data_IF_407326613860
#
_entry.id   IF_407326613860
#
_cell.length_a   1.000
_cell.length_b   1.000
_cell.length_c   1.000
_cell.angle_alpha   90.00
_cell.angle_beta   90.00
_cell.angle_gamma   90.00
#
_symmetry.space_group_name_H-M   'P 1'
#
loop_
_entity.id
_entity.type
_entity.pdbx_description
1 polymer ?
#
# COMPACT_ATOMS: atom_id res chain seq x y z
N UNK A 1 4.89 -6.15 22.84
CA UNK A 1 3.82 -6.48 22.23
C UNK A 1 3.54 -8.64 22.60
N UNK A 2 2.62 -8.42 22.57
CA UNK A 2 2.45 -10.10 23.00
C UNK A 2 2.52 -10.84 21.64
N UNK A 3 2.89 -11.87 21.50
CA UNK A 3 3.29 -12.83 19.99
C UNK A 3 2.13 -13.58 19.61
N UNK A 4 1.47 -13.56 20.75
CA UNK A 4 -0.49 -13.73 20.28
C UNK A 4 -1.19 -12.60 19.62
N UNK A 5 -1.22 -11.36 20.16
CA UNK A 5 -1.74 -10.84 19.44
C UNK A 5 -1.43 -10.48 17.95
N UNK A 6 0.15 -10.39 17.58
CA UNK A 6 0.10 -10.32 16.26
C UNK A 6 -0.40 -11.28 15.42
N UNK A 7 0.15 -12.68 16.12
CA UNK A 7 -0.41 -13.74 15.37
C UNK A 7 -1.46 -13.69 14.77
N UNK A 8 -2.78 -13.59 16.23
CA UNK A 8 -3.93 -13.35 15.65
C UNK A 8 -4.42 -12.31 14.51
N UNK A 9 -4.03 -11.22 14.32
CA UNK A 9 -3.51 -10.16 13.46
C UNK A 9 -3.21 -10.56 11.81
N UNK A 10 -2.04 -11.24 11.84
CA UNK A 10 -1.43 -11.90 10.84
C UNK A 10 -2.71 -12.60 10.15
N UNK A 11 -3.09 -13.45 11.03
CA UNK A 11 -4.32 -14.69 10.79
C UNK A 11 -5.17 -14.51 9.87
N UNK A 12 -5.81 -12.98 10.60
CA UNK A 12 -7.25 -12.51 9.93
C UNK A 12 -6.52 -11.58 8.79
N UNK A 13 -5.30 -11.13 8.48
CA UNK A 13 -5.28 -10.04 7.66
C UNK A 13 -4.66 -10.86 6.36
N UNK A 14 -4.42 -12.17 6.50
CA UNK A 14 -3.60 -13.25 5.77
C UNK A 14 -4.12 -12.88 4.18
N UNK A 15 -5.25 -12.93 4.02
CA UNK A 15 -5.45 -13.01 2.39
C UNK A 15 -5.28 -11.30 2.02
N UNK A 16 -5.48 -10.93 2.72
CA UNK A 16 -4.97 -9.17 2.24
C UNK A 16 -3.26 -8.99 2.68
N UNK A 17 -3.09 -10.01 2.71
CA UNK A 17 -1.12 -9.99 2.80
C UNK A 17 -0.68 -10.56 1.96
N UNK A 18 -1.70 -11.37 0.72
CA UNK A 18 -1.27 -11.77 0.00
C UNK A 18 -1.28 -11.25 -1.43
N UNK A 19 -2.40 -10.33 -1.30
CA UNK A 19 -2.59 -9.31 -2.57
C UNK A 19 -1.54 -8.87 -3.36
N UNK A 20 -0.46 -7.75 -2.29
CA UNK A 20 0.60 -7.16 -2.95
C UNK A 20 1.27 -8.12 -3.84
N UNK A 21 2.05 -9.47 -3.02
CA UNK A 21 2.56 -10.42 -3.50
C UNK A 21 2.11 -11.17 -4.31
N UNK A 22 1.04 -11.50 -4.72
CA UNK A 22 0.46 -12.28 -6.13
C UNK A 22 0.70 -10.77 -7.08
N UNK A 23 0.36 -9.95 -7.05
CA UNK A 23 0.44 -8.93 -8.44
C UNK A 23 1.75 -8.92 -8.38
N UNK A 24 2.95 -8.68 -7.10
CA UNK A 24 4.25 -8.92 -7.53
C UNK A 24 5.29 -9.46 -8.24
N UNK A 25 4.47 -11.06 -8.08
CA UNK A 25 4.79 -11.95 -8.61
C UNK A 25 4.42 -12.49 -10.33
N UNK A 26 3.26 -12.66 -10.55
CA UNK A 26 2.21 -12.20 -11.75
C UNK A 26 3.32 -11.38 -12.58
N UNK A 27 3.26 -9.51 -11.69
CA UNK A 27 4.19 -8.69 -12.84
C UNK A 27 5.84 -9.04 -12.84
N UNK A 28 6.68 -9.71 -12.20
CA UNK A 28 7.55 -10.31 -12.49
C UNK A 28 8.03 -11.15 -13.26
N UNK A 29 7.16 -12.37 -13.26
CA UNK A 29 7.07 -13.75 -13.97
C UNK A 29 6.45 -13.04 -15.46
N UNK A 30 5.68 -12.50 -15.57
CA UNK A 30 5.05 -12.00 -17.13
C UNK A 30 6.26 -10.91 -17.60
N UNK A 31 6.44 -9.68 -16.80
CA UNK A 31 7.77 -9.09 -17.57
C UNK A 31 8.67 -9.59 -17.28
N UNK A 32 9.53 -10.75 -16.61
CA UNK A 32 10.37 -11.47 -17.38
C UNK A 32 10.03 -12.74 -18.52
N UNK A 33 9.07 -13.18 -18.99
CA UNK A 33 8.63 -13.22 -19.67
C UNK A 33 8.80 -12.90 -21.23
N UNK A 34 7.87 -11.67 -20.96
CA UNK A 34 7.96 -10.69 -22.38
C UNK A 34 9.45 -9.94 -22.38
N UNK A 35 10.86 -9.90 -22.05
CA UNK A 35 11.74 -9.92 -21.48
C UNK A 35 12.40 -10.42 -22.67
N UNK A 36 12.02 -11.78 -22.71
CA UNK A 36 13.10 -13.00 -23.26
C UNK A 36 11.92 -13.00 -24.56
N UNK A 37 10.83 -12.68 -25.04
CA UNK A 37 10.32 -12.55 -26.14
C UNK A 37 10.06 -11.40 -26.66
N UNK A 38 10.26 -10.19 -26.30
CA UNK A 38 9.92 -9.27 -27.43
C UNK A 38 10.78 -8.47 -27.22
N UNK A 39 10.65 -7.01 -27.67
CA UNK A 39 11.81 -6.00 -27.82
C UNK A 39 11.71 -5.45 -26.57
N UNK A 40 13.05 -5.00 -26.37
CA UNK A 40 12.96 -4.64 -24.92
C UNK A 40 12.43 -2.94 -24.15
N UNK A 41 11.81 -2.01 -25.75
CA UNK A 41 11.34 -1.36 -25.18
C UNK A 41 9.64 -1.95 -25.22
N UNK A 42 9.26 -2.73 -25.55
CA UNK A 42 8.00 -3.62 -25.25
C UNK A 42 7.74 -4.11 -24.40
N UNK A 43 8.83 -4.86 -23.88
CA UNK A 43 9.19 -5.25 -22.43
C UNK A 43 9.40 -4.40 -21.00
N UNK A 44 9.87 -3.31 -21.47
CA UNK A 44 9.80 -1.83 -20.75
C UNK A 44 8.76 -0.87 -20.51
N UNK A 45 7.43 -0.94 -21.40
CA UNK A 45 6.30 -0.73 -21.43
C UNK A 45 5.02 -1.59 -20.95
N UNK A 46 5.51 -2.76 -20.91
CA UNK A 46 4.31 -4.11 -20.41
C UNK A 46 4.92 -4.36 -19.05
N UNK A 47 6.24 -4.14 -18.44
CA UNK A 47 6.62 -4.51 -17.29
C UNK A 47 5.95 -3.05 -16.38
N UNK A 48 5.91 -1.41 -16.85
CA UNK A 48 5.80 -0.33 -16.11
C UNK A 48 4.09 -0.41 -16.14
N UNK A 49 2.93 -0.92 -17.26
CA UNK A 49 2.31 -0.82 -16.88
C UNK A 49 1.49 -2.31 -15.90
N UNK A 50 1.96 -3.04 -15.35
CA UNK A 50 1.83 -4.00 -14.77
C UNK A 50 2.48 -4.15 -13.43
N UNK A 51 3.33 -3.07 -13.03
CA UNK A 51 3.71 -2.28 -11.81
C UNK A 51 2.55 -1.22 -11.49
N UNK A 52 2.07 -0.73 -12.25
CA UNK A 52 0.42 -0.03 -11.57
C UNK A 52 -0.41 -0.71 -10.84
N UNK A 53 -0.62 -1.89 -11.86
CA UNK A 53 -1.58 -3.11 -10.84
C UNK A 53 -1.25 -3.56 -9.75
N UNK A 54 0.63 -3.48 -9.59
CA UNK A 54 0.81 -3.80 -7.84
C UNK A 54 0.73 -2.69 -7.20
N UNK A 55 0.56 -1.66 -7.53
CA UNK A 55 0.68 -0.17 -6.53
C UNK A 55 -0.94 -0.22 -6.31
N UNK A 56 -1.80 -0.31 -7.04
CA UNK A 56 -2.73 -0.29 -6.63
C UNK A 56 -3.72 -1.18 -6.07
N UNK A 57 -2.82 -2.71 -6.02
CA UNK A 57 -3.18 -3.84 -5.37
C UNK A 57 -2.75 -3.53 -3.96
N UNK A 58 -1.60 -3.20 -3.71
CA UNK A 58 -0.57 -2.60 -2.48
C UNK A 58 -2.00 -1.66 -1.68
N UNK A 59 -2.29 -0.61 -2.20
CA UNK A 59 -3.58 0.12 -1.68
C UNK A 59 -4.76 -0.63 -1.57
N UNK A 60 -5.38 -1.01 -1.81
CA UNK A 60 -6.48 -1.71 -1.79
C UNK A 60 -6.38 -3.12 -0.85
N UNK A 61 -5.32 -3.49 -0.71
CA UNK A 61 -5.01 -4.82 0.37
C UNK A 61 -4.98 -3.62 1.69
N UNK A 62 -4.75 -2.16 1.68
CA UNK A 62 -4.62 -1.83 3.15
C UNK A 62 -6.15 -1.17 3.26
N UNK A 63 -6.36 -0.52 1.90
CA UNK A 63 -8.31 -0.27 2.25
C UNK A 63 -9.01 -1.67 3.30
N UNK A 64 -8.69 -2.17 2.54
CA UNK A 64 -9.68 -3.64 2.81
C UNK A 64 -9.76 -4.17 4.45
N UNK A 65 -7.98 -4.25 4.82
CA UNK A 65 -8.27 -4.30 6.09
C UNK A 65 -8.66 -3.30 7.02
N UNK A 66 -8.45 -2.29 6.79
CA UNK A 66 -8.93 -0.88 7.94
C UNK A 66 -10.23 -0.33 7.79
N UNK A 67 -10.99 -1.19 6.70
CA UNK A 67 -13.03 -0.42 6.44
C UNK A 67 -13.44 -1.80 6.39
N UNK A 68 -12.84 -3.03 7.05
CA UNK A 68 -13.90 -4.29 7.02
C UNK A 68 -14.19 -4.71 8.47
N UNK A 69 -13.48 -4.17 9.55
CA UNK A 69 -14.08 -4.09 11.01
C UNK A 69 -15.43 -4.00 11.63
N UNK A 70 -16.37 -4.66 11.66
CA UNK A 70 -17.87 -4.26 11.86
C UNK A 70 -17.91 -4.35 13.73
N UNK A 71 -16.20 -4.63 14.58
CA UNK A 71 -16.09 -4.75 15.98
C UNK A 71 -15.61 -4.01 16.63
N UNK A 72 -15.60 -2.27 16.21
CA UNK A 72 -14.66 -1.44 16.86
C UNK A 72 -14.99 -1.42 18.53
N UNK A 73 -16.53 -1.62 18.75
CA UNK A 73 -16.63 -1.31 20.13
C UNK A 73 -15.87 -2.33 20.79
N UNK A 74 -15.98 -3.49 20.50
CA UNK A 74 -15.38 -4.86 21.24
C UNK A 74 -13.95 -5.04 21.26
N UNK A 75 -13.20 -3.36 20.40
CA UNK A 75 -11.66 -3.95 20.18
C UNK A 75 -11.07 -2.77 21.24
N UNK A 76 -12.50 -1.75 21.83
CA UNK A 76 -12.11 -0.53 22.64
C UNK A 76 -12.38 -1.21 24.21
N UNK A 77 -13.11 -2.47 24.08
CA UNK A 77 -13.43 -3.43 25.23
C UNK A 77 -12.46 -3.80 25.62
N UNK A 78 -11.19 -4.36 25.13
CA UNK A 78 -10.46 -4.96 25.35
C UNK A 78 -8.81 -4.28 25.37
N UNK A 79 -7.77 -5.05 25.77
CA UNK A 79 -6.58 -4.49 25.96
C UNK A 79 -5.79 -3.78 24.62
N UNK A 80 -6.59 -4.44 23.43
CA UNK A 80 -6.22 -3.93 21.96
C UNK A 80 -7.09 -3.16 21.61
N UNK A 81 -6.74 -2.04 22.02
CA UNK A 81 -7.46 -1.00 21.61
C UNK A 81 -7.57 -1.08 19.78
N UNK A 82 -8.63 -0.09 19.36
CA UNK A 82 -9.03 0.12 17.74
C UNK A 82 -7.73 0.45 16.82
N UNK A 83 -7.42 1.62 17.48
CA UNK A 83 -6.02 2.43 17.03
C UNK A 83 -4.41 1.30 16.59
N UNK A 84 -4.67 0.22 18.06
CA UNK A 84 -4.07 -0.51 17.63
C UNK A 84 -3.57 -1.78 16.89
N UNK A 85 -4.96 -1.98 16.72
CA UNK A 85 -5.85 -3.27 15.72
C UNK A 85 -5.20 -2.44 14.16
N UNK A 86 -5.88 -1.51 13.94
CA UNK A 86 -5.88 -0.71 12.75
C UNK A 86 -4.27 -0.66 12.47
N UNK A 87 -3.51 0.02 13.02
CA UNK A 87 -2.02 0.00 12.74
C UNK A 87 -1.04 -0.93 12.35
N UNK A 88 -0.96 -1.92 13.24
CA UNK A 88 -0.58 -3.42 12.78
C UNK A 88 -1.50 -3.84 11.98
N UNK A 89 -2.40 -4.08 11.20
CA UNK A 89 -2.94 -4.19 10.11
C UNK A 89 -2.50 -3.49 9.06
N UNK A 90 -2.48 -1.99 9.48
CA UNK A 90 -1.77 -1.57 7.71
C UNK A 90 -0.39 -1.60 8.23
N UNK A 91 0.43 -2.03 8.90
CA UNK A 91 1.73 -2.00 8.82
C UNK A 91 2.15 -3.14 8.41
N UNK A 92 1.62 -4.71 8.91
CA UNK A 92 1.42 -5.44 8.33
C UNK A 92 1.53 -5.89 6.88
N UNK A 93 0.03 -5.41 6.50
CA UNK A 93 0.37 -5.31 4.67
C UNK A 93 1.32 -4.77 3.98
N UNK A 94 1.14 -3.19 4.72
CA UNK A 94 2.28 -2.01 4.05
C UNK A 94 3.62 -3.04 4.07
N UNK A 95 4.35 -3.67 5.00
CA UNK A 95 5.62 -5.02 4.92
C UNK A 95 5.62 -5.88 4.21
N UNK A 96 4.08 -6.09 3.63
CA UNK A 96 4.35 -7.08 2.22
C UNK A 96 4.28 -6.32 1.07
N UNK A 97 3.22 -5.54 0.75
CA UNK A 97 4.00 -4.80 -0.17
C UNK A 97 5.07 -4.17 -0.89
N UNK A 98 5.66 -3.99 0.46
CA UNK A 98 7.35 -3.58 0.65
C UNK A 98 8.03 -4.79 0.45
N UNK A 99 8.08 -5.92 0.58
CA UNK A 99 8.66 -7.13 -0.34
C UNK A 99 8.22 -7.69 -0.99
N UNK A 100 6.32 -7.60 -1.80
CA UNK A 100 6.32 -7.40 -2.91
C UNK A 100 7.21 -6.52 -4.16
N UNK A 101 7.46 -5.01 -3.78
CA UNK A 101 7.97 -4.50 -4.81
C UNK A 101 9.66 -4.79 -5.06
N UNK A 102 10.10 -5.41 -3.79
CA UNK A 102 11.73 -6.13 -4.18
C UNK A 102 11.60 -7.14 -5.08
N UNK A 103 10.37 -8.27 -4.98
CA UNK A 103 10.30 -9.22 -5.12
C UNK A 103 9.89 -9.08 -6.59
N UNK A 104 9.07 -7.94 -7.68
CA UNK A 104 8.67 -7.40 -8.48
C UNK A 104 10.13 -6.65 -9.45
N UNK A 105 10.66 -5.71 -8.39
CA UNK A 105 11.52 -5.16 -8.87
C UNK A 105 13.14 -5.88 -9.24
N UNK A 106 13.73 -6.99 -8.57
CA UNK A 106 14.75 -7.24 -8.87
C UNK A 106 14.94 -8.62 -10.10
N UNK A 107 13.82 -9.12 -10.55
CA UNK A 107 13.88 -9.34 -11.65
C UNK A 107 13.88 -9.16 -13.25
N UNK A 108 12.70 -7.93 -12.65
CA UNK A 108 12.78 -6.88 -13.85
C UNK A 108 14.43 -6.14 -14.37
N UNK A 109 14.56 -5.80 -13.17
CA UNK A 109 16.12 -4.89 -13.09
C UNK A 109 16.57 -6.02 -13.99
N UNK A 110 17.51 -7.58 -13.30
CA UNK A 110 17.92 -8.07 -13.69
C UNK A 110 18.31 -8.48 -15.13
N UNK A 111 16.51 -8.09 -15.59
CA UNK A 111 16.08 -8.49 -16.89
C UNK A 111 16.10 -7.24 -18.16
N UNK A 112 17.06 -6.30 -17.75
CA UNK A 112 16.68 -4.62 -18.15
C UNK A 112 15.90 -4.29 -18.57
N UNK A 113 14.37 -4.55 -17.87
CA UNK A 113 13.09 -3.87 -18.32
C UNK A 113 12.55 -3.23 -17.53
N UNK A 114 13.47 -2.77 -16.61
CA UNK A 114 12.41 -1.63 -15.89
C UNK A 114 12.84 -0.43 -16.02
N UNK A 115 11.62 0.27 -16.13
CA UNK A 115 12.02 1.42 -16.98
C UNK A 115 12.92 2.41 -16.01
N UNK A 116 13.63 3.86 -16.40
CA UNK A 116 14.11 4.50 -15.92
C UNK A 116 15.54 3.94 -15.14
N UNK A 117 15.21 3.28 -15.30
CA UNK A 117 16.66 2.37 -14.41
C UNK A 117 17.67 2.80 -14.39
N UNK A 118 17.71 3.23 -12.64
CA UNK A 118 19.52 4.06 -12.39
C UNK A 118 20.03 2.76 -11.58
N UNK A 119 20.21 1.44 -11.64
CA UNK A 119 20.96 0.86 -10.94
C UNK A 119 19.19 0.29 -9.66
N UNK A 120 19.91 -0.28 -8.68
CA UNK A 120 19.54 -0.52 -7.58
C UNK A 120 19.23 0.28 -6.51
N UNK A 121 19.66 1.57 -6.80
CA UNK A 121 18.78 2.40 -6.14
C UNK A 121 17.41 2.72 -7.04
N UNK A 122 16.99 2.83 -7.69
CA UNK A 122 15.36 2.84 -8.61
C UNK A 122 14.30 1.42 -7.57
N UNK A 123 14.70 0.53 -6.96
CA UNK A 123 13.62 0.15 -5.94
C UNK A 123 12.51 0.84 -5.15
N UNK A 124 13.39 2.40 -4.75
CA UNK A 124 12.31 3.04 -4.11
C UNK A 124 11.66 3.79 -4.87
N UNK A 125 11.90 3.31 -5.69
CA UNK A 125 10.52 3.85 -6.79
C UNK A 125 9.11 2.65 -6.13
N UNK A 126 9.23 1.52 -6.56
CA UNK A 126 8.23 0.90 -6.26
C UNK A 126 7.73 1.10 -4.98
N UNK A 127 8.35 0.69 -3.72
CA UNK A 127 8.70 0.54 -2.80
C UNK A 127 7.80 2.38 -2.07
N UNK A 128 8.20 3.21 -2.30
CA UNK A 128 7.90 4.54 -1.89
C UNK A 128 6.42 4.58 -2.29
N UNK A 129 6.27 4.54 -3.83
CA UNK A 129 4.53 3.79 -4.28
C UNK A 129 3.52 3.16 -3.52
N UNK A 130 4.25 2.17 -3.08
CA UNK A 130 3.46 1.01 -1.51
C UNK A 130 3.25 2.03 -0.71
N UNK A 131 4.17 1.99 -0.04
CA UNK A 131 4.31 3.28 1.21
C UNK A 131 3.56 4.47 0.88
N UNK A 132 3.29 5.16 0.09
CA UNK A 132 2.36 6.05 -0.54
C UNK A 132 0.89 6.07 -0.20
N UNK A 133 1.06 5.22 -0.70
CA UNK A 133 -0.61 5.03 -1.24
C UNK A 133 -1.45 4.05 0.12
N UNK A 134 -0.33 2.98 0.82
CA UNK A 134 -1.16 2.51 2.14
C UNK A 134 -1.28 3.59 2.96
N UNK A 135 -0.49 4.58 3.21
CA UNK A 135 -0.54 6.18 4.01
C UNK A 135 -1.62 6.59 3.79
N UNK A 136 -2.41 6.57 2.42
CA UNK A 136 -2.85 7.28 1.98
C UNK A 136 -4.63 6.48 2.34
N UNK A 137 -4.77 5.49 2.67
CA UNK A 137 -5.54 4.05 2.55
C UNK A 137 -5.65 4.35 4.05
N UNK A 138 -4.73 4.34 5.10
CA UNK A 138 -4.65 4.67 6.32
C UNK A 138 -5.23 5.82 7.04
N UNK A 139 -4.85 6.98 5.98
CA UNK A 139 -5.55 8.22 6.04
C UNK A 139 -7.28 8.25 6.29
N UNK A 140 -7.62 8.01 5.12
CA UNK A 140 -8.90 7.72 4.45
C UNK A 140 -9.90 7.38 5.54
N UNK A 141 -9.17 6.09 5.88
CA UNK A 141 -10.11 4.72 6.40
C UNK A 141 -9.98 5.32 7.63
N UNK A 142 -8.94 5.81 8.29
CA UNK A 142 -9.21 6.69 9.87
C UNK A 142 -10.62 7.89 9.75
N UNK A 143 -9.98 8.64 8.68
CA UNK A 143 -10.87 9.85 8.71
C UNK A 143 -12.62 9.16 8.47
N UNK A 144 -13.15 8.49 7.31
CA UNK A 144 -14.15 8.45 6.58
C UNK A 144 -14.50 7.02 7.30
N UNK A 145 -13.71 5.95 8.01
CA UNK A 145 -14.76 4.72 8.22
C UNK A 145 -15.39 3.89 6.94
N UNK A 146 -15.47 4.68 5.66
CA UNK A 146 -15.84 4.00 4.65
C UNK A 146 -15.00 3.12 3.53
N UNK A 147 -15.21 2.21 2.96
CA UNK A 147 -14.41 1.18 1.95
C UNK A 147 -14.92 1.88 0.69
N UNK A 148 -15.92 2.66 0.56
CA UNK A 148 -16.24 3.42 -1.02
C UNK A 148 -15.25 4.75 -0.78
N UNK A 149 -15.03 5.60 0.53
CA UNK A 149 -14.51 6.65 0.23
C UNK A 149 -13.25 6.52 0.25
N UNK A 150 -12.64 5.23 1.10
CA UNK A 150 -11.09 5.36 1.38
C UNK A 150 -10.49 4.84 -0.23
N UNK A 151 -11.20 3.97 -0.98
CA UNK A 151 -11.02 3.10 -2.37
C UNK A 151 -11.07 4.35 -2.93
N UNK A 152 -11.69 5.15 -3.18
CA UNK A 152 -11.85 6.50 -4.10
C UNK A 152 -10.13 7.47 -3.58
N UNK A 153 -9.69 7.25 -2.37
CA UNK A 153 -8.63 7.93 -2.12
C UNK A 153 -7.37 7.26 -2.76
N UNK A 154 -7.69 5.90 -2.44
CA UNK A 154 -6.47 5.04 -2.68
C UNK A 154 -6.48 4.95 -4.78
N UNK A 155 -7.67 5.01 -5.57
CA UNK A 155 -7.25 4.91 -6.43
C UNK A 155 -7.40 6.58 -6.98
N UNK A 156 -7.44 7.88 -6.68
CA UNK A 156 -7.03 9.04 -6.60
C UNK A 156 -5.48 9.12 -6.34
N UNK A 157 -4.81 8.69 -5.59
CA UNK A 157 -3.56 8.77 -4.82
C UNK A 157 -2.82 7.91 -6.30
N UNK A 158 -3.33 6.74 -6.60
CA UNK A 158 -2.50 5.88 -7.49
C UNK A 158 -2.43 6.46 -8.96
N UNK A 159 -3.91 7.33 -9.32
CA UNK A 159 -3.71 7.72 -10.74
C UNK A 159 -2.45 9.42 -10.51
N UNK A 160 -2.57 10.10 -9.26
CA UNK A 160 -1.66 11.39 -9.36
C UNK A 160 -0.48 10.88 -9.53
N UNK A 161 -0.02 9.81 -8.28
CA UNK A 161 1.69 9.18 -8.35
C UNK A 161 1.65 8.63 -10.01
N UNK A 162 0.20 7.87 -10.58
CA UNK A 162 0.74 7.46 -12.15
C UNK A 162 0.40 8.06 -13.50
N UNK A 163 -0.01 8.95 -13.10
CA UNK A 163 -0.48 9.88 -14.79
C UNK A 163 0.16 11.35 -14.51
N UNK A 164 -0.01 12.09 -13.19
CA UNK A 164 0.90 13.36 -12.73
C UNK A 164 1.76 13.65 -12.48
N UNK A 165 2.56 12.51 -11.52
CA UNK A 165 3.83 12.66 -11.05
C UNK A 165 4.94 12.39 -11.28
N UNK A 166 4.62 10.97 -11.75
CA UNK A 166 6.25 9.75 -11.76
C UNK A 166 6.57 10.31 -13.23
N UNK A 167 5.77 10.41 -14.18
CA UNK A 167 6.37 10.72 -15.52
C UNK A 167 6.74 12.21 -15.81
N UNK A 168 6.81 13.29 -14.95
CA UNK A 168 7.19 14.00 -14.71
C UNK A 168 8.57 14.99 -14.13
N UNK A 169 8.23 14.23 -12.84
CA UNK A 169 9.38 14.41 -11.82
C UNK A 169 10.72 13.31 -11.77
N UNK A 170 11.79 13.77 -12.45
CA UNK A 170 13.10 12.78 -12.59
C UNK A 170 13.98 12.72 -11.26
N UNK A 171 14.26 13.85 -10.62
CA UNK A 171 14.99 13.60 -9.66
C UNK A 171 14.54 12.87 -8.52
N UNK A 172 15.09 11.63 -8.41
CA UNK A 172 14.43 10.34 -7.67
C UNK A 172 13.90 10.42 -5.63
N UNK A 173 14.84 11.73 -5.27
CA UNK A 173 14.33 12.43 -4.06
C UNK A 173 13.23 12.89 -3.92
N UNK A 174 13.02 13.92 -5.05
CA UNK A 174 11.73 14.22 -5.31
C UNK A 174 10.58 13.58 -5.70
N UNK A 175 10.78 13.18 -6.76
CA UNK A 175 9.92 11.85 -7.22
C UNK A 175 9.23 10.74 -5.72
N UNK A 176 10.15 10.64 -5.00
CA UNK A 176 9.64 9.57 -4.00
C UNK A 176 9.58 10.72 -2.51
N UNK A 177 10.90 11.26 -2.39
CA UNK A 177 10.77 12.17 -1.01
C UNK A 177 9.75 12.94 -0.46
N UNK A 178 8.81 13.53 -1.96
CA UNK A 178 7.91 14.50 -1.33
C UNK A 178 6.98 13.87 -1.38
N UNK A 179 6.10 12.91 -2.45
CA UNK A 179 5.08 11.85 -1.98
C UNK A 179 5.04 11.02 -0.25
N UNK A 180 6.33 10.88 0.25
CA UNK A 180 6.40 9.32 1.35
C UNK A 180 6.14 10.81 2.83
N UNK A 181 6.63 12.19 2.38
CA UNK A 181 6.45 13.02 3.37
C UNK A 181 5.41 13.27 3.69
N UNK A 182 4.17 13.53 2.76
CA UNK A 182 3.05 14.00 2.89
C UNK A 182 2.39 13.03 3.28
N UNK A 183 2.49 11.50 3.14
CA UNK A 183 1.96 10.34 3.19
C UNK A 183 2.38 10.04 4.83
N UNK A 184 3.52 9.97 5.35
CA UNK A 184 3.84 10.19 6.67
C UNK A 184 3.13 11.43 7.42
N UNK A 185 3.13 12.75 6.89
CA UNK A 185 2.30 13.56 7.59
C UNK A 185 0.55 12.91 7.80
N UNK A 186 0.49 12.56 6.82
CA UNK A 186 -1.28 12.08 6.86
C UNK A 186 -1.28 10.34 7.73
N UNK A 187 -0.19 9.82 7.63
CA UNK A 187 -0.15 8.51 8.87
C UNK A 187 -0.63 9.36 9.99
N UNK A 188 0.97 10.15 10.52
CA UNK A 188 0.76 10.36 11.73
C UNK A 188 -0.38 11.37 12.36
N UNK A 189 -1.13 12.14 11.98
CA UNK A 189 -2.71 12.84 11.53
C UNK A 189 -3.57 12.01 12.47
N UNK A 190 -3.39 10.65 10.97
CA UNK A 190 -4.46 9.44 11.25
C UNK A 190 -4.29 8.43 12.61
N UNK A 191 -3.18 8.81 12.60
CA UNK A 191 -2.63 7.83 14.08
C UNK A 191 -3.54 8.61 15.46
N UNK A 192 -3.04 10.21 15.58
CA UNK A 192 -3.59 10.88 16.27
C UNK A 192 -5.02 10.71 16.65
N UNK A 193 -5.52 11.14 15.37
CA UNK A 193 -6.98 10.63 15.83
C UNK A 193 -7.99 9.75 15.75
N UNK A 194 -7.28 8.43 15.58
CA UNK A 194 -7.67 6.97 15.94
C UNK A 194 -7.59 7.07 17.48
N UNK A 195 -6.75 7.67 18.22
CA UNK A 195 -6.38 7.57 19.93
C UNK A 195 -7.84 8.49 20.12
N UNK A 196 -9.18 9.07 19.48
CA UNK A 196 -10.04 9.34 20.29
C UNK A 196 -11.09 8.62 20.27
N UNK A 197 -11.35 7.69 21.12
CA UNK A 197 -12.43 6.65 21.35
C UNK A 197 -13.75 6.98 21.17
N UNK A 198 -14.08 8.41 22.02
CA UNK A 198 -15.44 8.67 21.92
C UNK A 198 -15.73 8.67 20.42
N UNK A 199 -14.91 9.54 19.58
CA UNK A 199 -15.04 9.44 17.97
C UNK A 199 -15.23 8.40 17.09
N UNK A 200 -14.50 6.76 17.20
CA UNK A 200 -14.74 6.10 16.39
C UNK A 200 -15.59 5.34 17.44
N UNK A 201 -16.22 5.23 18.29
CA UNK A 201 -17.41 5.02 18.83
C UNK A 201 -18.69 5.58 18.16
N UNK A 202 -18.69 7.01 18.04
CA UNK A 202 -19.83 7.68 17.62
C UNK A 202 -19.88 7.41 16.21
N UNK A 203 -18.94 6.95 15.25
CA UNK A 203 -18.63 7.24 13.98
C UNK A 203 -19.36 5.87 13.41
N UNK A 204 -18.81 4.90 14.59
CA UNK A 204 -19.29 3.24 14.29
C UNK A 204 -20.87 3.12 14.55
N UNK A 205 -21.26 3.67 15.32
CA UNK A 205 -23.09 3.80 15.69
C UNK A 205 -23.54 4.06 14.09
N UNK A 206 -23.18 5.86 13.48
CA UNK A 206 -23.64 6.48 12.76
C UNK A 206 -23.67 5.77 11.48
N UNK A 207 -23.24 4.58 11.14
CA UNK A 207 -22.60 3.77 10.14
C UNK A 207 -23.66 2.43 10.58
N UNK A 208 -24.12 2.26 11.32
CA UNK A 208 -25.00 1.35 11.16
C UNK A 208 -26.59 1.51 11.06
#
# INVERSE_FOLDING_TARGET
>A
MSVSFLAAQLRRVRVALAIPLVAAVVTALVGRLAAAAWSSMQGMALAFGLGQIFVICSGVAVAIVLTGDPLVELHEATPASFRRVQVVRAVAVTASAVIGAVVMFAPLHVAGVWMQDKGWITVVIPIGSAVTIAAAAFGAAAYTGSASSTTIVVTATWLFLAALWDPYVEPLLLRRGIPVLIATILAVRAWRRLGDAERNISQAVAAA
#
